data_IF_711674308709
#
_entry.id   IF_711674308709
#
_cell.length_a   1.000
_cell.length_b   1.000
_cell.length_c   1.000
_cell.angle_alpha   90.00
_cell.angle_beta   90.00
_cell.angle_gamma   90.00
#
_symmetry.space_group_name_H-M   'P 1'
#
loop_
_entity.id
_entity.type
_entity.pdbx_description
1 polymer ?
#
# COMPACT_ATOMS: atom_id res chain seq x y z
N UNK A 1 21.88 -0.52 -5.29
CA UNK A 1 22.46 0.81 -5.43
C UNK A 1 21.59 1.22 -4.72
N UNK A 2 21.77 1.21 -2.99
CA UNK A 2 22.01 2.69 -1.76
C UNK A 2 21.42 3.54 -2.55
N UNK A 3 21.12 4.60 -2.90
CA UNK A 3 20.28 5.64 -3.40
C UNK A 3 21.98 6.38 -3.20
N UNK A 4 22.43 7.19 -3.58
CA UNK A 4 24.30 7.37 -3.92
C UNK A 4 24.24 8.76 -3.07
N UNK A 5 22.75 8.90 -1.87
CA UNK A 5 23.30 9.57 -1.20
C UNK A 5 22.86 8.96 0.38
N UNK A 6 22.92 7.37 0.86
CA UNK A 6 22.36 7.12 1.82
C UNK A 6 20.82 7.18 2.29
N UNK A 7 20.14 7.79 1.72
CA UNK A 7 18.88 7.69 2.29
C UNK A 7 18.15 6.73 2.26
N UNK A 8 17.02 6.87 3.06
CA UNK A 8 16.35 5.50 4.06
C UNK A 8 15.38 5.45 3.01
N UNK A 9 15.50 4.42 2.07
CA UNK A 9 14.15 3.95 1.21
C UNK A 9 12.91 2.86 1.48
N UNK A 10 11.85 3.39 1.74
CA UNK A 10 10.60 2.45 2.49
C UNK A 10 9.78 2.42 1.20
N UNK A 11 9.42 0.90 0.78
CA UNK A 11 7.98 1.10 -0.28
C UNK A 11 7.27 0.82 0.51
N UNK A 12 6.17 1.43 0.36
CA UNK A 12 4.86 1.71 1.20
C UNK A 12 3.96 0.90 0.30
N UNK A 13 4.29 0.17 -0.44
CA UNK A 13 3.18 -1.05 -1.33
C UNK A 13 4.08 -2.11 -1.50
N UNK A 14 3.96 -3.34 -1.32
CA UNK A 14 4.18 -4.59 -1.79
C UNK A 14 3.27 -5.49 -1.86
N UNK A 15 2.95 -6.46 -2.51
CA UNK A 15 2.22 -7.66 -2.15
C UNK A 15 3.15 -9.02 -2.86
N UNK A 16 3.03 -10.07 -1.85
CA UNK A 16 3.79 -10.82 -2.58
C UNK A 16 3.06 -11.61 -3.07
N UNK A 17 3.54 -12.33 -4.48
CA UNK A 17 2.90 -13.04 -5.47
C UNK A 17 3.77 -14.29 -5.32
N UNK A 18 3.16 -15.37 -4.50
CA UNK A 18 3.42 -16.85 -4.77
C UNK A 18 2.98 -17.74 -5.74
N UNK A 19 3.79 -18.84 -5.95
CA UNK A 19 2.86 -19.20 -7.07
C UNK A 19 1.42 -20.31 -7.09
N UNK A 20 0.78 -20.22 -5.39
CA UNK A 20 -0.56 -20.49 -5.05
C UNK A 20 -1.08 -19.19 -5.46
N UNK A 21 -0.57 -17.99 -4.88
CA UNK A 21 -1.38 -17.11 -5.37
C UNK A 21 -2.08 -16.83 -7.04
N UNK A 22 -0.97 -16.72 -7.55
CA UNK A 22 -0.94 -16.71 -8.90
C UNK A 22 -2.15 -18.32 -9.72
N UNK A 23 -2.04 -19.25 -9.31
CA UNK A 23 -2.88 -20.12 -9.42
C UNK A 23 -4.30 -19.70 -8.68
N UNK A 24 -4.46 -19.21 -7.84
CA UNK A 24 -5.44 -19.07 -7.18
C UNK A 24 -6.61 -17.76 -8.02
N UNK A 25 -5.41 -16.87 -8.74
CA UNK A 25 -6.27 -16.19 -9.53
C UNK A 25 -7.18 -16.34 -10.60
N UNK A 26 -8.24 -15.88 -10.95
CA UNK A 26 -9.38 -15.99 -11.43
C UNK A 26 -8.96 -15.56 -12.84
N UNK A 27 -9.38 -16.70 -14.35
CA UNK A 27 -8.68 -16.53 -15.41
C UNK A 27 -8.57 -14.84 -16.06
N UNK A 28 -10.07 -14.32 -16.11
CA UNK A 28 -9.72 -12.46 -16.67
C UNK A 28 -8.56 -11.84 -15.96
N UNK A 29 -8.25 -12.30 -14.12
CA UNK A 29 -6.93 -11.47 -14.01
C UNK A 29 -5.90 -11.65 -14.06
N UNK A 30 -5.32 -13.09 -15.02
CA UNK A 30 -4.29 -13.54 -15.54
C UNK A 30 -3.56 -12.76 -16.47
N UNK A 31 -4.86 -12.43 -17.61
CA UNK A 31 -4.52 -11.57 -17.97
C UNK A 31 -4.09 -10.14 -18.04
N UNK A 32 -4.21 -9.70 -16.50
CA UNK A 32 -3.31 -8.27 -15.99
C UNK A 32 -2.04 -8.44 -16.19
N UNK A 33 -1.25 -9.97 -15.86
CA UNK A 33 0.03 -10.27 -16.02
C UNK A 33 0.33 -9.83 -17.12
N UNK A 34 -0.48 -10.51 -18.26
CA UNK A 34 -0.03 -10.60 -19.74
C UNK A 34 0.13 -8.73 -19.82
N UNK A 35 -0.77 -7.90 -19.61
CA UNK A 35 -0.91 -6.82 -19.89
C UNK A 35 0.43 -6.20 -19.37
N UNK A 36 0.46 -6.16 -18.80
CA UNK A 36 1.86 -5.70 -17.52
C UNK A 36 3.22 -5.95 -18.12
N UNK A 37 3.23 -6.89 -18.79
CA UNK A 37 4.65 -7.77 -19.86
C UNK A 37 5.39 -8.63 -18.65
N UNK A 38 4.64 -9.08 -17.49
CA UNK A 38 5.14 -9.79 -16.37
C UNK A 38 4.61 -11.07 -16.31
N UNK A 39 3.91 -11.71 -17.59
CA UNK A 39 3.17 -13.20 -17.22
C UNK A 39 3.98 -14.13 -17.00
N UNK A 40 5.25 -14.39 -17.10
CA UNK A 40 6.18 -15.50 -17.35
C UNK A 40 6.38 -15.94 -15.80
N UNK A 41 6.80 -14.76 -15.25
CA UNK A 41 7.56 -13.65 -13.70
C UNK A 41 6.10 -14.14 -12.86
N UNK A 42 4.73 -13.22 -12.59
CA UNK A 42 3.53 -13.80 -11.67
C UNK A 42 3.28 -15.15 -11.97
N UNK A 43 3.71 -15.53 -13.08
CA UNK A 43 2.80 -16.95 -13.35
C UNK A 43 3.71 -17.79 -12.23
N UNK A 44 4.53 -17.57 -12.76
CA UNK A 44 5.91 -18.59 -11.82
C UNK A 44 5.97 -18.56 -10.37
N UNK A 45 5.18 -17.45 -9.44
CA UNK A 45 5.32 -16.83 -8.56
C UNK A 45 6.85 -16.13 -8.31
N UNK A 46 6.85 -16.09 -6.99
CA UNK A 46 7.84 -15.25 -6.70
C UNK A 46 8.28 -15.22 -5.09
N UNK A 47 9.43 -15.73 -4.44
CA UNK A 47 9.82 -16.09 -3.24
C UNK A 47 10.34 -14.66 -2.19
N UNK A 48 10.31 -15.21 -1.25
CA UNK A 48 11.11 -14.24 -0.14
C UNK A 48 12.18 -13.67 -0.68
N UNK A 49 13.03 -14.65 -0.50
CA UNK A 49 14.59 -14.30 -1.01
C UNK A 49 14.34 -13.37 -2.22
N UNK A 50 14.28 -14.13 -3.12
CA UNK A 50 13.87 -13.18 -4.56
C UNK A 50 13.76 -11.63 -4.51
N UNK A 51 12.18 -11.65 -3.36
CA UNK A 51 11.91 -10.08 -3.35
C UNK A 51 13.32 -9.24 -2.40
N UNK A 52 13.91 -10.13 -1.75
CA UNK A 52 14.70 -9.45 -0.67
C UNK A 52 16.67 -9.06 -1.71
N UNK A 53 16.45 -9.98 -2.43
CA UNK A 53 17.66 -9.79 -3.46
C UNK A 53 17.21 -8.63 -4.44
N UNK A 54 15.78 -9.00 -5.12
CA UNK A 54 15.24 -7.78 -5.82
C UNK A 54 15.41 -6.12 -5.36
N UNK A 55 14.94 -5.85 -3.82
CA UNK A 55 14.82 -4.74 -3.01
C UNK A 55 16.88 -4.43 -2.98
N UNK A 56 17.33 -5.62 -2.56
CA UNK A 56 19.03 -5.05 -2.58
C UNK A 56 19.21 -4.67 -4.08
N UNK A 57 19.32 -5.07 -5.24
CA UNK A 57 19.34 -3.93 -6.08
C UNK A 57 19.13 -3.09 -6.25
N UNK A 58 17.84 -2.69 -6.08
CA UNK A 58 17.57 -1.62 -6.51
C UNK A 58 17.50 -0.70 -5.25
N UNK A 59 18.14 -1.01 -4.68
CA UNK A 59 18.41 -0.19 -3.04
C UNK A 59 16.89 0.40 -1.92
N UNK A 60 15.90 -0.54 -2.09
CA UNK A 60 14.99 -0.96 -1.30
C UNK A 60 15.28 -1.39 -0.36
N UNK A 61 15.27 -0.48 0.97
CA UNK A 61 15.61 -0.92 2.29
C UNK A 61 14.69 -1.65 3.34
N UNK A 62 13.30 -0.87 3.39
CA UNK A 62 12.12 -1.51 4.39
C UNK A 62 10.99 -1.98 3.04
N UNK A 63 9.98 -2.33 2.96
CA UNK A 63 8.73 -2.81 2.45
C UNK A 63 7.62 -2.82 3.36
N UNK A 64 6.70 -2.40 2.93
CA UNK A 64 5.12 -2.88 3.84
C UNK A 64 4.43 -4.36 2.89
N UNK A 65 4.68 -5.42 3.73
CA UNK A 65 4.50 -6.25 2.75
C UNK A 65 2.96 -6.60 3.29
N UNK A 66 2.34 -6.66 2.47
CA UNK A 66 0.57 -6.99 2.84
C UNK A 66 -0.11 -8.33 2.40
N UNK A 67 -0.74 -8.80 2.99
CA UNK A 67 -1.55 -9.57 3.25
C UNK A 67 -3.01 -8.93 2.11
N UNK A 68 -3.85 -9.78 1.58
CA UNK A 68 -4.55 -9.42 1.10
C UNK A 68 -5.82 -10.90 0.39
N UNK A 69 -6.79 -10.68 0.18
CA UNK A 69 -8.09 -11.64 0.10
C UNK A 69 -7.29 -12.73 -0.81
N UNK A 70 -6.29 -12.47 -1.90
CA UNK A 70 -5.75 -13.86 -2.15
C UNK A 70 -4.48 -13.99 -1.59
N UNK A 71 -3.98 -13.11 -0.40
CA UNK A 71 -2.83 -13.14 -0.01
C UNK A 71 -2.89 -13.47 1.97
N UNK A 72 -2.61 -14.54 2.16
CA UNK A 72 -3.28 -14.83 3.73
C UNK A 72 -1.97 -14.19 4.86
N UNK A 73 -3.02 -13.75 5.47
CA UNK A 73 -1.68 -13.24 6.66
C UNK A 73 -0.67 -14.20 6.90
N UNK A 74 -0.90 -15.80 6.71
CA UNK A 74 0.29 -16.64 7.40
C UNK A 74 1.33 -16.36 6.42
N UNK A 75 1.37 -15.70 5.05
CA UNK A 75 2.36 -15.57 4.38
C UNK A 75 3.31 -14.08 5.14
N UNK A 76 2.63 -13.27 5.49
CA UNK A 76 2.88 -11.73 5.93
C UNK A 76 3.93 -12.19 7.31
N UNK A 77 3.07 -13.38 8.34
CA UNK A 77 3.64 -13.88 9.84
C UNK A 77 4.82 -14.90 8.95
N UNK A 78 5.26 -15.47 8.06
CA UNK A 78 6.32 -15.79 7.55
C UNK A 78 7.58 -14.48 6.99
N UNK A 79 6.89 -13.37 6.59
CA UNK A 79 7.77 -13.17 5.84
C UNK A 79 8.58 -11.95 6.83
N UNK A 80 7.70 -11.39 8.22
CA UNK A 80 8.40 -10.93 9.62
C UNK A 80 9.33 -11.76 10.27
N UNK A 81 9.23 -13.74 10.25
CA UNK A 81 9.82 -14.72 10.75
C UNK A 81 11.03 -14.87 10.33
N UNK A 82 10.80 -14.51 8.87
CA UNK A 82 12.02 -14.82 8.46
C UNK A 82 12.88 -13.54 7.86
N UNK A 83 12.72 -12.77 7.89
CA UNK A 83 13.26 -10.88 6.91
C UNK A 83 12.58 -10.22 7.95
N UNK A 84 12.43 -10.06 9.32
CA UNK A 84 12.16 -8.51 10.22
C UNK A 84 12.61 -7.40 9.82
N UNK A 85 14.04 -7.38 9.33
CA UNK A 85 15.03 -6.15 9.58
C UNK A 85 14.38 -5.35 8.07
N UNK A 86 13.48 -6.47 6.89
CA UNK A 86 13.25 -5.98 5.54
C UNK A 86 11.83 -5.70 5.53
N UNK A 87 10.91 -6.02 6.38
CA UNK A 87 9.67 -6.09 6.20
C UNK A 87 8.63 -5.62 7.33
N UNK A 88 7.81 -5.08 6.68
CA UNK A 88 6.95 -4.11 8.15
C UNK A 88 5.81 -5.04 7.81
N UNK A 89 4.86 -5.47 8.44
CA UNK A 89 3.55 -6.74 8.41
C UNK A 89 2.85 -5.46 8.05
N UNK A 90 0.99 -5.87 6.90
CA UNK A 90 0.22 -5.25 6.49
C UNK A 90 -0.82 -6.32 6.46
N UNK A 91 -1.73 -6.55 7.57
CA UNK A 91 -2.22 -7.50 8.04
C UNK A 91 -3.87 -7.36 7.01
N UNK A 92 -4.15 -8.53 6.57
CA UNK A 92 -6.00 -8.17 5.83
C UNK A 92 -7.35 -9.04 6.82
N UNK A 93 -8.04 -8.42 7.03
CA UNK A 93 -9.40 -8.88 7.75
C UNK A 93 -10.58 -8.92 6.58
N UNK A 94 -11.55 -9.84 6.42
CA UNK A 94 -12.93 -9.56 5.74
C UNK A 94 -13.90 -9.57 6.58
N UNK A 95 -14.38 -8.62 6.91
CA UNK A 95 -16.06 -8.87 7.82
C UNK A 95 -17.21 -9.00 7.03
N UNK A 96 -17.09 -9.46 5.55
CA UNK A 96 -17.97 -10.09 4.85
C UNK A 96 -17.91 -11.30 5.00
N UNK A 97 -16.76 -12.07 4.73
CA UNK A 97 -16.85 -13.46 5.15
C UNK A 97 -16.54 -14.01 6.59
N UNK A 98 -15.96 -13.41 7.34
CA UNK A 98 -15.69 -13.92 8.90
C UNK A 98 -16.98 -13.22 9.75
N UNK A 99 -18.06 -12.30 9.51
CA UNK A 99 -18.11 -11.56 10.25
C UNK A 99 -17.43 -10.53 11.13
N UNK A 100 -18.15 -9.16 11.05
CA UNK A 100 -17.34 -7.92 11.77
C UNK A 100 -16.67 -8.26 13.00
N UNK A 101 -16.71 -8.72 13.80
CA UNK A 101 -16.24 -8.79 15.26
C UNK A 101 -15.08 -10.47 14.80
N UNK A 102 -15.06 -11.13 14.22
CA UNK A 102 -14.09 -12.21 13.77
C UNK A 102 -12.91 -11.43 12.90
N UNK A 103 -13.22 -10.63 12.16
CA UNK A 103 -12.39 -9.47 11.51
C UNK A 103 -11.50 -8.65 12.30
N UNK A 104 -12.06 -7.84 13.34
CA UNK A 104 -11.51 -7.44 14.63
C UNK A 104 -10.64 -8.35 15.09
N UNK A 105 -10.83 -9.46 15.49
CA UNK A 105 -9.87 -10.13 16.04
C UNK A 105 -8.76 -10.52 15.05
N UNK A 106 -9.09 -10.59 14.28
CA UNK A 106 -8.50 -11.16 13.16
C UNK A 106 -7.35 -10.25 13.11
N UNK A 107 -7.47 -8.98 12.97
CA UNK A 107 -6.59 -7.50 12.82
C UNK A 107 -5.53 -7.77 14.33
N UNK A 108 -6.42 -7.80 15.39
CA UNK A 108 -5.81 -7.68 16.66
C UNK A 108 -4.94 -8.86 16.92
N UNK A 109 -5.07 -9.58 16.43
CA UNK A 109 -3.94 -11.28 16.42
C UNK A 109 -2.85 -10.67 15.73
N UNK A 110 -2.70 -10.17 14.84
CA UNK A 110 -1.80 -9.74 13.91
C UNK A 110 -1.20 -8.51 14.27
N UNK A 111 -1.57 -7.26 15.00
CA UNK A 111 -1.31 -6.11 15.62
C UNK A 111 -0.26 -7.09 16.99
N UNK A 112 -0.86 -7.35 17.51
CA UNK A 112 -0.66 -7.61 19.13
C UNK A 112 0.53 -8.96 19.21
N UNK A 113 -0.21 -9.99 18.56
CA UNK A 113 0.49 -11.47 18.17
C UNK A 113 2.21 -10.70 17.01
N UNK A 114 1.86 -10.65 16.27
CA UNK A 114 3.03 -10.86 15.07
C UNK A 114 3.44 -8.99 14.69
N UNK A 115 3.27 -7.81 15.33
CA UNK A 115 3.95 -6.53 15.58
C UNK A 115 3.08 -6.04 14.10
N UNK A 116 2.22 -6.19 12.92
CA UNK A 116 1.86 -5.53 11.66
C UNK A 116 1.52 -4.75 12.39
N UNK A 117 1.83 -3.39 11.55
CA UNK A 117 1.45 -2.16 11.47
C UNK A 117 0.45 -0.88 10.67
N UNK A 118 -0.05 -1.96 9.61
CA UNK A 118 -1.62 -1.64 9.23
C UNK A 118 -2.38 -2.85 8.76
N UNK A 119 -3.58 -2.36 8.42
CA UNK A 119 -4.84 -3.33 8.00
C UNK A 119 -5.20 -2.69 6.54
N UNK A 120 -4.84 -3.37 5.51
CA UNK A 120 -4.95 -3.33 4.01
C UNK A 120 -6.20 -4.00 3.86
N UNK A 121 -7.29 -2.50 3.21
CA UNK A 121 -8.54 -3.09 2.40
C UNK A 121 -8.79 -2.83 0.94
N UNK A 122 -9.07 -3.93 0.59
CA UNK A 122 -9.17 -3.66 -1.42
C UNK A 122 -10.74 -3.94 -1.39
N UNK A 123 -11.40 -2.86 -1.25
CA UNK A 123 -13.05 -2.76 -1.37
C UNK A 123 -13.57 -3.11 -2.53
N UNK A 124 -12.78 -3.21 -3.98
CA UNK A 124 -13.37 -3.34 -5.37
C UNK A 124 -13.10 -5.29 -5.13
N UNK A 125 -12.38 -5.94 -4.22
CA UNK A 125 -12.39 -7.53 -4.35
C UNK A 125 -14.03 -8.01 -3.50
N UNK A 126 -14.24 -7.07 -2.84
CA UNK A 126 -15.83 -7.92 -2.03
C UNK A 126 -16.85 -6.87 -2.74
N UNK A 127 -16.82 -6.20 -3.30
CA UNK A 127 -17.30 -4.93 -4.38
C UNK A 127 -18.66 -4.70 -3.26
N UNK A 128 -17.73 -3.76 -2.05
CA UNK A 128 -18.33 -2.89 -0.87
C UNK A 128 -17.61 -1.42 -0.74
N UNK A 129 -18.70 -0.49 -1.05
CA UNK A 129 -18.11 0.71 -0.53
C UNK A 129 -17.39 0.74 0.93
N UNK A 130 -16.56 1.44 0.52
CA UNK A 130 -15.47 2.08 2.08
C UNK A 130 -16.67 2.54 3.48
N UNK A 131 -17.71 2.88 2.67
CA UNK A 131 -18.96 3.52 3.82
C UNK A 131 -19.84 3.02 4.01
N UNK A 132 -19.63 1.70 3.85
CA UNK A 132 -20.59 0.44 4.47
C UNK A 132 -20.39 -0.12 5.48
N UNK A 133 -21.38 -0.08 6.69
CA UNK A 133 -21.11 -0.39 8.25
C UNK A 133 -20.45 -1.25 8.55
N UNK A 134 -20.44 -2.52 7.41
CA UNK A 134 -19.22 -4.03 7.60
C UNK A 134 -17.89 -3.16 8.35
N UNK A 135 -17.58 -2.42 7.28
CA UNK A 135 -16.05 -1.72 7.82
C UNK A 135 -16.00 -1.15 9.04
N UNK A 136 -16.85 -0.67 10.02
CA UNK A 136 -16.61 0.88 10.37
C UNK A 136 -16.34 -0.06 11.72
N UNK A 137 -16.45 -1.27 12.73
CA UNK A 137 -15.93 -2.00 13.49
C UNK A 137 -14.05 -2.36 13.34
N UNK A 138 -13.94 -2.10 11.66
CA UNK A 138 -12.41 -2.42 11.50
C UNK A 138 -11.89 -1.23 11.39
N UNK A 139 -12.11 -0.39 11.10
CA UNK A 139 -12.03 1.60 11.20
C UNK A 139 -11.61 1.61 13.14
N UNK A 140 -12.43 1.25 13.60
CA UNK A 140 -12.44 1.35 15.11
C UNK A 140 -11.29 0.85 15.45
N UNK A 141 -11.41 -0.70 15.42
CA UNK A 141 -9.92 -1.38 15.71
C UNK A 141 -8.85 -0.81 15.48
N UNK A 142 -8.32 -0.21 14.09
CA UNK A 142 -7.49 0.31 13.82
C UNK A 142 -7.23 1.63 14.42
N UNK A 143 -8.09 2.34 15.12
CA UNK A 143 -7.63 3.69 15.99
C UNK A 143 -7.35 3.32 17.50
N UNK A 144 -8.50 2.08 17.96
CA UNK A 144 -7.35 1.43 19.48
C UNK A 144 -6.45 0.76 19.03
N UNK A 145 -5.87 0.23 17.96
CA UNK A 145 -4.59 -0.49 17.98
C UNK A 145 -3.64 0.30 17.54
N UNK A 146 -3.51 1.82 17.36
CA UNK A 146 -3.23 2.44 16.91
C UNK A 146 -2.05 2.21 15.55
N UNK A 147 -2.52 1.82 14.86
CA UNK A 147 -2.46 1.39 13.09
C UNK A 147 -3.30 1.56 12.58
N UNK A 148 -2.19 1.85 10.84
CA UNK A 148 -2.82 2.54 9.65
C UNK A 148 -3.76 1.91 9.21
N UNK A 149 -4.69 2.30 8.72
CA UNK A 149 -5.59 1.93 7.34
C UNK A 149 -4.79 2.20 5.62
N UNK A 150 -4.34 0.66 5.46
CA UNK A 150 -3.79 1.15 3.99
C UNK A 150 -4.69 0.83 3.03
N UNK A 151 -5.79 1.48 2.02
CA UNK A 151 -6.93 0.88 1.22
C UNK A 151 -6.66 1.61 -0.12
N UNK A 152 -6.73 0.32 -0.93
CA UNK A 152 -6.75 0.73 -2.32
C UNK A 152 -7.80 1.64 -2.99
N UNK A 153 -7.81 3.06 -3.56
CA UNK A 153 -8.25 3.68 -4.09
C UNK A 153 -7.84 3.67 -5.83
N UNK A 154 -8.96 4.50 -6.40
CA UNK A 154 -8.63 4.60 -7.77
C UNK A 154 -9.21 3.65 -8.78
N UNK A 155 -8.75 2.80 -9.71
CA UNK A 155 -9.43 1.89 -10.64
C UNK A 155 -8.93 0.74 -10.31
N UNK A 156 -9.46 -0.10 -10.23
CA UNK A 156 -9.04 -2.11 -10.22
C UNK A 156 -8.87 -1.92 -11.77
N UNK A 157 -7.27 -2.55 -12.14
CA UNK A 157 -6.56 -3.04 -13.05
C UNK A 157 -7.28 -4.67 -13.49
N UNK A 158 -7.79 -4.95 -12.68
CA UNK A 158 -8.24 -6.50 -12.77
C UNK A 158 -9.93 -6.15 -13.72
N UNK A 159 -10.30 -6.85 -14.63
CA UNK A 159 -11.43 -6.70 -15.46
C UNK A 159 -12.84 -7.32 -14.71
N UNK A 160 -12.51 -7.90 -13.57
CA UNK A 160 -13.65 -8.38 -12.72
C UNK A 160 -14.20 -7.76 -11.72
N UNK A 161 -13.45 -6.58 -11.59
CA UNK A 161 -13.92 -6.11 -10.49
C UNK A 161 -14.55 -4.23 -10.77
N UNK A 162 -15.64 -3.92 -10.38
CA UNK A 162 -15.89 -2.81 -10.44
C UNK A 162 -15.27 -1.34 -9.61
N UNK A 163 -14.54 -0.46 -10.67
CA UNK A 163 -13.92 0.65 -10.12
C UNK A 163 -14.39 1.39 -9.00
N UNK A 164 -16.07 1.94 -9.24
CA UNK A 164 -16.64 2.85 -8.13
C UNK A 164 -16.66 2.27 -7.11
N UNK A 165 -16.15 1.27 -6.12
CA UNK A 165 -15.86 1.24 -4.58
C UNK A 165 -14.23 1.26 -4.60
N UNK A 166 -13.94 1.84 -5.54
CA UNK A 166 -12.51 2.16 -5.08
C UNK A 166 -12.35 3.91 -5.51
N UNK A 167 -13.32 4.57 -5.19
CA UNK A 167 -13.69 5.96 -5.99
C UNK A 167 -13.29 6.54 -4.32
N UNK A 168 -12.01 7.72 -4.63
CA UNK A 168 -11.35 8.25 -3.20
C UNK A 168 -12.50 9.15 -2.30
N UNK A 169 -13.22 9.71 -2.98
CA UNK A 169 -14.52 10.23 -2.38
C UNK A 169 -14.97 9.78 -1.37
N UNK A 170 -15.38 8.21 -0.91
CA UNK A 170 -15.19 7.40 0.41
C UNK A 170 -14.28 7.64 1.10
N UNK A 171 -13.00 7.86 0.83
CA UNK A 171 -12.27 8.23 2.00
C UNK A 171 -12.54 9.25 2.38
N UNK A 172 -12.97 10.35 1.91
CA UNK A 172 -13.43 11.64 2.79
C UNK A 172 -14.35 11.64 3.24
N UNK A 173 -15.31 10.49 3.46
CA UNK A 173 -16.27 10.44 4.68
C UNK A 173 -15.90 9.24 6.01
N UNK A 174 -14.82 8.58 5.69
CA UNK A 174 -13.86 7.92 6.84
C UNK A 174 -12.80 9.02 7.58
N UNK A 175 -12.44 9.75 6.27
CA UNK A 175 -11.44 10.70 7.74
C UNK A 175 -12.46 11.82 8.20
N UNK A 176 -13.06 12.04 7.96
CA UNK A 176 -14.53 12.96 8.90
C UNK A 176 -14.58 12.09 10.18
N UNK A 177 -15.42 10.83 9.74
CA UNK A 177 -15.84 10.09 11.03
C UNK A 177 -14.70 9.20 11.93
N UNK A 178 -13.48 9.36 11.48
CA UNK A 178 -12.71 8.62 12.03
C UNK A 178 -11.44 9.94 12.13
N UNK A 179 -11.70 10.80 12.93
CA UNK A 179 -10.14 11.93 12.67
C UNK A 179 -8.47 10.97 13.19
N UNK A 180 -8.92 10.52 14.01
CA UNK A 180 -8.00 9.74 14.59
C UNK A 180 -6.79 8.80 13.38
N UNK A 181 -8.04 8.16 12.86
CA UNK A 181 -7.84 7.48 11.88
C UNK A 181 -6.74 7.34 10.85
N UNK A 182 -5.21 7.28 10.96
CA UNK A 182 -4.23 7.21 10.22
C UNK A 182 -4.61 6.78 8.69
N UNK A 183 -4.92 6.71 7.15
CA UNK A 183 -5.14 6.43 6.31
C UNK A 183 -4.71 6.50 4.89
N UNK A 184 -3.62 5.77 4.71
CA UNK A 184 -3.03 5.47 2.64
C UNK A 184 -4.12 5.35 2.32
N UNK A 185 -4.03 5.68 1.02
CA UNK A 185 -4.92 5.72 -0.26
C UNK A 185 -4.00 5.76 -1.40
N UNK A 186 -3.83 4.22 -1.88
CA UNK A 186 -2.78 3.09 -2.70
C UNK A 186 -2.74 4.25 -3.84
N UNK A 187 -1.91 3.60 -5.14
CA UNK A 187 -2.34 4.00 -6.60
C UNK A 187 -3.04 5.38 -7.06
N UNK A 188 -2.52 6.37 -6.30
CA UNK A 188 -3.06 8.22 -6.84
C UNK A 188 -4.03 8.07 -7.01
N UNK A 189 -5.18 7.13 -7.18
CA UNK A 189 -6.77 7.71 -6.79
C UNK A 189 -7.23 7.26 -8.56
N UNK A 190 -5.86 7.27 -9.56
CA UNK A 190 -6.44 7.44 -10.72
C UNK A 190 -7.35 6.43 -11.19
N UNK A 191 -8.63 6.61 -11.99
CA UNK A 191 -8.43 8.42 -12.69
C UNK A 191 -8.60 9.40 -11.90
N UNK A 192 -9.38 9.45 -10.99
CA UNK A 192 -10.04 10.53 -9.85
C UNK A 192 -8.89 10.93 -8.82
N UNK A 193 -7.64 10.95 -9.42
CA UNK A 193 -6.63 11.68 -9.02
C UNK A 193 -6.68 13.43 -8.15
N UNK A 194 -7.34 14.02 -9.38
CA UNK A 194 -7.91 15.45 -8.60
C UNK A 194 -8.71 15.14 -7.33
N UNK A 195 -9.65 14.24 -7.43
CA UNK A 195 -10.12 14.09 -6.11
C UNK A 195 -9.37 13.74 -4.81
N UNK A 196 -8.77 12.75 -4.96
CA UNK A 196 -7.50 12.32 -4.46
C UNK A 196 -6.58 13.38 -3.57
N UNK A 197 -6.73 13.90 -4.53
CA UNK A 197 -5.65 15.54 -4.23
C UNK A 197 -6.22 16.13 -2.95
N UNK A 198 -7.28 16.69 -3.56
CA UNK A 198 -8.25 17.14 -2.42
C UNK A 198 -8.43 17.13 -1.42
N UNK A 199 -8.64 15.20 -1.15
CA UNK A 199 -8.90 14.81 0.42
C UNK A 199 -7.87 14.78 0.95
N UNK A 200 -6.61 14.33 0.08
CA UNK A 200 -5.00 14.94 0.79
C UNK A 200 -4.86 15.99 1.39
N UNK A 201 -5.28 17.09 0.86
CA UNK A 201 -5.76 18.04 1.27
C UNK A 201 -6.06 18.74 2.43
N UNK A 202 -7.61 17.94 2.47
CA UNK A 202 -8.45 18.52 3.58
C UNK A 202 -8.09 18.21 4.41
N UNK A 203 -7.31 16.71 4.89
CA UNK A 203 -7.41 15.87 5.90
C UNK A 203 -5.57 15.55 6.53
N UNK A 204 -5.55 16.14 7.57
CA UNK A 204 -4.05 15.55 7.87
C UNK A 204 -3.83 14.33 8.02
N UNK A 205 -4.91 13.82 8.51
CA UNK A 205 -4.76 12.04 8.71
C UNK A 205 -4.73 11.18 7.28
N UNK A 206 -4.84 11.76 6.32
CA UNK A 206 -4.55 11.04 4.82
C UNK A 206 -3.63 11.52 3.66
N UNK A 207 -2.96 10.33 3.75
CA UNK A 207 -1.66 10.24 2.48
C UNK A 207 -1.94 9.41 1.49
N UNK A 208 -1.33 9.82 0.76
CA UNK A 208 -1.26 9.28 -0.67
C UNK A 208 0.10 8.15 -1.19
N UNK A 209 -0.27 7.12 -1.46
CA UNK A 209 0.65 6.13 -1.80
C UNK A 209 0.74 5.98 -3.46
N UNK A 210 1.78 5.90 -4.28
CA UNK A 210 2.22 6.16 -5.45
C UNK A 210 2.17 4.65 -6.48
N UNK A 211 2.38 3.73 -5.71
CA UNK A 211 1.86 2.41 -6.25
C UNK A 211 1.49 2.15 -7.61
N UNK A 212 1.53 1.13 -8.07
CA UNK A 212 1.19 0.66 -9.41
C UNK A 212 1.37 1.94 -10.49
N UNK A 213 1.91 2.93 -10.03
CA UNK A 213 1.95 4.19 -11.25
C UNK A 213 3.53 4.38 -11.20
N UNK A 214 4.05 4.89 -12.42
CA UNK A 214 5.40 5.33 -12.99
C UNK A 214 5.49 6.57 -12.82
N UNK A 215 6.70 7.50 -12.21
CA UNK A 215 6.39 8.91 -12.59
C UNK A 215 6.15 9.46 -13.71
N UNK A 216 6.43 9.04 -14.81
CA UNK A 216 6.34 9.12 -16.26
C UNK A 216 4.47 9.47 -16.61
N UNK A 217 3.60 8.94 -15.63
CA UNK A 217 2.31 8.42 -15.78
C UNK A 217 1.51 9.41 -14.88
N UNK A 218 2.67 10.10 -13.88
CA UNK A 218 1.98 10.90 -12.84
C UNK A 218 1.11 12.16 -13.56
N UNK A 219 0.03 12.35 -13.77
CA UNK A 219 -0.85 13.90 -13.36
C UNK A 219 -0.27 15.25 -13.38
N UNK A 220 -0.12 15.58 -14.35
CA UNK A 220 0.52 17.32 -13.90
C UNK A 220 -0.21 17.72 -12.53
N UNK A 221 -1.34 17.46 -12.25
CA UNK A 221 -1.50 17.97 -11.33
C UNK A 221 -1.23 17.33 -9.84
N UNK A 222 -0.89 16.23 -9.94
CA UNK A 222 -0.44 15.35 -8.86
C UNK A 222 1.32 15.55 -8.82
N UNK A 223 2.09 16.34 -9.79
CA UNK A 223 3.18 16.28 -9.82
C UNK A 223 3.60 17.49 -8.81
N UNK A 224 2.88 18.86 -9.15
CA UNK A 224 2.67 19.84 -8.80
C UNK A 224 2.10 19.87 -7.19
N UNK A 225 1.01 19.02 -6.77
CA UNK A 225 0.85 18.95 -5.39
C UNK A 225 2.14 18.15 -4.82
N UNK A 226 2.64 16.99 -5.21
CA UNK A 226 3.97 16.31 -4.96
C UNK A 226 4.89 17.17 -4.33
N UNK A 227 5.50 18.14 -5.40
CA UNK A 227 6.51 19.28 -5.46
C UNK A 227 5.67 20.65 -4.36
N UNK A 228 4.79 20.58 -3.57
CA UNK A 228 4.13 21.53 -2.96
C UNK A 228 3.53 21.24 -2.07
N UNK A 229 1.98 21.05 -1.48
CA UNK A 229 1.35 20.64 -0.20
C UNK A 229 1.46 19.64 0.07
N UNK A 230 1.77 18.33 -1.41
CA UNK A 230 1.87 17.37 -0.88
C UNK A 230 3.38 16.44 -0.60
N UNK A 231 4.05 17.36 -0.19
CA UNK A 231 5.55 16.70 -0.11
C UNK A 231 5.88 15.78 1.22
N UNK A 232 4.47 16.54 2.11
CA UNK A 232 4.18 15.64 3.36
C UNK A 232 3.06 14.50 3.12
N UNK A 233 2.54 14.82 2.15
CA UNK A 233 1.59 13.73 1.85
C UNK A 233 1.56 12.62 0.65
N UNK A 234 3.00 12.66 0.75
CA UNK A 234 2.92 11.20 -0.26
C UNK A 234 3.50 10.74 -0.39
N UNK A 235 3.44 9.31 0.04
CA UNK A 235 4.69 7.61 -0.12
C UNK A 235 5.18 7.60 -1.64
N UNK A 236 6.45 6.98 -1.62
CA UNK A 236 6.23 5.97 -2.96
C UNK A 236 6.16 5.20 -2.71
N UNK A 237 5.64 4.20 -3.06
CA UNK A 237 5.43 2.77 -3.36
C UNK A 237 5.07 2.14 -4.53
N UNK A 238 5.68 0.72 -5.04
CA UNK A 238 5.75 0.21 -6.32
C UNK A 238 4.20 -0.61 -6.74
N UNK A 239 3.97 -1.23 -5.56
CA UNK A 239 2.99 -2.38 -6.45
C UNK A 239 3.42 -3.48 -6.89
N UNK A 240 5.05 -4.04 -6.10
CA UNK A 240 5.33 -4.73 -6.42
C UNK A 240 4.97 -6.03 -6.08
N UNK A 241 4.93 -7.27 -7.25
CA UNK A 241 5.62 -7.54 -8.29
C UNK A 241 4.83 -6.88 -9.71
N UNK A 242 3.56 -6.27 -9.77
CA UNK A 242 2.89 -5.79 -10.59
C UNK A 242 3.81 -4.59 -11.33
N UNK A 243 4.49 -3.83 -10.69
CA UNK A 243 5.78 -3.13 -11.04
C UNK A 243 7.02 -3.20 -10.37
N UNK A 244 8.35 -3.72 -11.26
CA UNK A 244 9.16 -4.21 -9.84
C UNK A 244 10.07 -3.36 -9.68
N UNK A 245 10.64 -2.56 -8.64
CA UNK A 245 11.07 -1.73 -7.65
C UNK A 245 12.06 -0.42 -9.02
N UNK A 246 12.98 -1.42 -9.76
CA UNK A 246 13.33 -0.15 -11.09
C UNK A 246 12.55 0.42 -11.85
N UNK A 247 11.63 -0.12 -12.41
CA UNK A 247 10.61 0.46 -13.01
C UNK A 247 9.63 1.60 -12.33
N UNK A 248 9.70 1.14 -11.00
CA UNK A 248 8.99 2.15 -10.09
C UNK A 248 9.41 3.36 -9.71
N UNK A 249 10.63 2.74 -9.35
CA UNK A 249 11.87 4.43 -9.40
C UNK A 249 12.23 4.94 -10.94
N UNK A 250 12.11 4.75 -12.22
CA UNK A 250 12.46 5.00 -13.13
C UNK A 250 11.58 6.36 -13.13
N UNK A 251 12.61 7.34 -13.52
CA UNK A 251 12.20 9.14 -13.91
C UNK A 251 11.64 9.58 -12.70
N UNK A 252 12.35 9.30 -11.17
CA UNK A 252 11.76 9.85 -9.72
C UNK A 252 12.67 11.50 -9.97
N UNK A 253 13.97 10.96 -10.77
CA UNK A 253 14.72 12.21 -10.40
C UNK A 253 14.27 13.25 -11.53
N UNK A 254 13.21 13.36 -12.79
CA UNK A 254 12.75 13.68 -13.16
C UNK A 254 11.50 14.69 -12.40
N UNK A 255 11.18 14.37 -11.35
CA UNK A 255 10.05 14.99 -10.36
C UNK A 255 10.64 16.56 -9.86
N UNK A 256 11.66 16.33 -9.62
CA UNK A 256 12.43 17.88 -9.63
C UNK A 256 12.33 18.06 -8.35
N UNK A 257 12.21 16.71 -7.45
CA UNK A 257 11.97 17.14 -5.72
C UNK A 257 12.95 17.29 -4.92
N UNK A 258 12.56 18.60 -3.76
CA UNK A 258 13.88 19.28 -3.14
C UNK A 258 14.67 18.27 -2.42
N UNK A 259 15.61 18.03 -1.98
CA UNK A 259 16.26 16.84 -0.72
C UNK A 259 15.57 16.04 0.01
N UNK A 260 14.63 17.73 0.80
CA UNK A 260 14.08 17.51 1.90
C UNK A 260 12.62 16.40 1.61
N UNK A 261 11.98 17.02 -0.03
CA UNK A 261 11.02 16.62 -0.47
C UNK A 261 11.30 14.96 -0.86
N UNK A 262 12.58 14.73 -1.15
CA UNK A 262 12.92 12.81 -2.09
C UNK A 262 12.56 12.61 -0.69
N UNK A 263 13.65 13.07 0.34
CA UNK A 263 13.53 12.35 1.70
C UNK A 263 12.68 12.10 2.50
N UNK A 264 11.37 12.73 2.67
CA UNK A 264 9.97 12.77 2.82
C UNK A 264 9.03 12.22 1.77
N UNK A 265 9.43 12.00 0.65
CA UNK A 265 8.46 10.72 -0.66
C UNK A 265 9.08 9.15 -0.19
N UNK A 266 10.34 9.08 0.06
CA UNK A 266 11.19 7.95 0.33
C UNK A 266 10.89 7.32 1.39
N UNK A 267 11.20 7.92 2.50
CA UNK A 267 10.90 7.37 3.68
C UNK A 267 10.34 8.36 5.00
N UNK A 268 10.33 9.76 4.90
CA UNK A 268 9.28 10.26 6.19
C UNK A 268 8.10 10.33 6.30
N UNK A 269 7.27 10.36 4.60
CA UNK A 269 6.43 10.28 4.85
C UNK A 269 5.45 8.84 5.12
N UNK A 270 6.25 7.83 4.81
CA UNK A 270 5.68 6.71 5.63
C UNK A 270 6.17 6.15 6.83
N UNK A 271 7.33 6.96 7.53
CA UNK A 271 7.61 6.21 9.10
C UNK A 271 6.08 7.47 9.62
N UNK A 272 6.02 8.44 8.90
CA UNK A 272 4.32 9.02 9.41
C UNK A 272 3.33 9.04 9.55
N UNK A 273 2.75 8.38 8.05
CA UNK A 273 1.77 7.22 8.18
C UNK A 273 1.81 6.46 8.86
N UNK A 274 2.54 5.52 9.28
CA UNK A 274 2.69 4.37 9.98
C UNK A 274 3.20 4.50 11.06
N UNK A 275 3.06 5.03 11.37
CA UNK A 275 3.57 5.25 12.73
C UNK A 275 4.84 4.11 13.01
N UNK A 276 5.92 4.11 12.12
CA UNK A 276 7.11 3.72 12.63
C UNK A 276 8.12 4.78 13.55
N UNK A 277 9.14 3.32 14.00
CA UNK A 277 10.04 4.37 14.16
C UNK A 277 11.16 5.13 13.27
N UNK A 278 12.26 6.01 13.85
CA UNK A 278 12.60 7.27 12.71
C UNK A 278 13.39 6.43 12.04
N UNK A 279 13.78 5.51 12.45
CA UNK A 279 14.75 4.00 11.66
C UNK A 279 14.09 3.20 10.43
N UNK A 280 12.77 3.03 10.41
CA UNK A 280 11.94 2.89 9.43
C UNK A 280 11.69 1.56 10.28
N UNK A 281 11.64 0.82 11.34
CA UNK A 281 11.59 -0.28 12.05
C UNK A 281 10.06 -0.48 12.81
N UNK A 282 9.97 -1.61 12.60
CA UNK A 282 8.65 -1.49 13.64
C UNK A 282 8.98 -1.06 15.02
N UNK A 283 8.27 -0.26 15.82
CA UNK A 283 8.72 0.16 17.62
C UNK A 283 7.96 -1.19 17.88
N UNK A 284 8.99 -1.61 19.54
CA UNK A 284 9.00 -2.76 19.84
C UNK A 284 7.12 -3.33 20.39
#
# INVERSE_FOLDING_TARGET
MTTADGLLVIDAWVQPWTAEVAAGMPTRNQQLAEKYGNADRLNRGIDLGAMVAEMDEAGVDLAMCSAGPLIPNDFVVEALARHAERFIGVATADPWADGPMAAVRTLRRMVEGHGCKALKLEPFINDRLLTEAGWYPLYAACVDLDVTLQVQVGQSGAPSYVSETGRPAYVDRIAVDFPELRIVAGHIGWPWTDEMIAIAQKHDNVWIDTSAHQPRYYPPSFTNFLRSFGARKVLWGSDWPILDFTRSLAGIDDLDLTPEGRAAFFAGNAVAAFALDPRGSAAP
#
